data_IF_346190266417
#
_entry.id   IF_346190266417
#
_cell.length_a   1.000
_cell.length_b   1.000
_cell.length_c   1.000
_cell.angle_alpha   90.00
_cell.angle_beta   90.00
_cell.angle_gamma   90.00
#
_symmetry.space_group_name_H-M   'P 1'
#
loop_
_entity.id
_entity.type
_entity.pdbx_description
1 polymer ?
#
# COMPACT_ATOMS: atom_id res chain seq x y z
N UNK A 1 -4.43 -16.24 -3.83
CA UNK A 1 -3.44 -15.17 -3.93
C UNK A 1 -2.38 -15.45 -3.04
N UNK A 2 -2.29 -16.03 -1.68
CA UNK A 2 -1.35 -16.46 -0.68
C UNK A 2 -0.14 -16.96 -1.11
N UNK A 3 -1.02 -17.97 -2.12
CA UNK A 3 0.45 -19.30 -2.16
C UNK A 3 1.41 -18.46 -3.63
N UNK A 4 0.60 -17.50 -4.09
CA UNK A 4 1.55 -16.35 -5.64
C UNK A 4 2.57 -16.05 -4.76
N UNK A 5 1.89 -15.46 -3.74
CA UNK A 5 2.79 -14.18 -2.89
C UNK A 5 3.94 -15.46 -2.07
N UNK A 6 3.12 -16.24 -1.54
CA UNK A 6 4.40 -17.53 -0.81
C UNK A 6 5.65 -17.62 -1.99
N UNK A 7 5.35 -18.26 -3.29
CA UNK A 7 6.21 -18.03 -4.49
C UNK A 7 7.12 -17.18 -5.01
N UNK A 8 6.76 -15.73 -4.79
CA UNK A 8 7.33 -14.86 -5.18
C UNK A 8 8.19 -13.97 -3.55
N UNK A 9 7.80 -14.44 -2.19
CA UNK A 9 9.02 -14.33 -1.40
C UNK A 9 9.91 -15.38 -1.25
N UNK A 10 9.47 -16.62 -0.82
CA UNK A 10 10.22 -18.14 -1.01
C UNK A 10 9.52 -18.97 -2.15
N UNK A 11 10.23 -19.24 -3.18
CA UNK A 11 9.46 -20.25 -4.17
C UNK A 11 10.22 -21.63 -4.02
N UNK A 12 10.60 -22.16 -2.89
CA UNK A 12 11.09 -23.36 -1.78
C UNK A 12 10.10 -24.15 -1.10
N UNK A 13 9.43 -22.76 -0.56
CA UNK A 13 8.45 -23.21 0.45
C UNK A 13 8.49 -23.85 1.49
N UNK A 14 10.23 -23.68 1.89
CA UNK A 14 10.55 -24.16 3.12
C UNK A 14 10.00 -23.30 4.44
N UNK A 15 9.62 -23.78 5.35
CA UNK A 15 9.04 -23.04 6.46
C UNK A 15 7.74 -22.02 6.17
N UNK A 16 7.43 -22.34 5.34
CA UNK A 16 5.75 -21.39 4.41
C UNK A 16 4.88 -22.08 4.96
N UNK A 17 3.87 -21.02 5.50
CA UNK A 17 2.49 -21.26 6.25
C UNK A 17 1.46 -21.70 4.96
N UNK A 18 1.86 -21.15 3.69
CA UNK A 18 0.70 -21.25 2.55
C UNK A 18 2.32 -21.96 1.49
N UNK A 19 1.91 -23.45 0.90
CA UNK A 19 2.47 -23.73 -0.05
C UNK A 19 3.12 -23.19 -1.31
N UNK A 20 4.18 -23.07 -2.12
CA UNK A 20 4.17 -21.88 -2.80
C UNK A 20 3.49 -22.14 -4.09
N UNK A 21 3.34 -21.63 -4.97
CA UNK A 21 2.82 -22.15 -6.03
C UNK A 21 2.98 -21.19 -7.15
N UNK A 22 3.46 -21.48 -8.51
CA UNK A 22 3.82 -20.46 -9.57
C UNK A 22 2.79 -19.57 -10.18
N UNK A 23 3.14 -18.15 -10.01
CA UNK A 23 1.76 -17.42 -10.53
C UNK A 23 1.99 -17.93 -12.17
N UNK A 24 0.38 -17.39 -12.98
CA UNK A 24 0.54 -17.10 -14.67
C UNK A 24 1.24 -16.46 -14.96
N UNK A 25 1.48 -15.68 -16.26
CA UNK A 25 2.11 -14.82 -16.87
C UNK A 25 1.86 -13.84 -16.39
N UNK A 26 0.37 -13.19 -16.09
CA UNK A 26 0.24 -11.84 -15.78
C UNK A 26 1.05 -11.53 -14.46
N UNK A 27 0.07 -12.45 -13.39
CA UNK A 27 1.09 -11.92 -11.92
C UNK A 27 2.65 -11.96 -11.90
N UNK A 28 3.49 -12.53 -12.60
CA UNK A 28 4.32 -13.11 -13.01
C UNK A 28 5.39 -11.88 -13.42
N UNK A 29 4.19 -11.48 -14.42
CA UNK A 29 5.35 -10.24 -14.37
C UNK A 29 5.15 -8.74 -14.01
N UNK A 30 3.66 -8.39 -13.27
CA UNK A 30 3.57 -8.06 -12.37
C UNK A 30 4.35 -7.42 -10.81
N UNK A 31 5.11 -8.96 -10.64
CA UNK A 31 6.20 -8.74 -9.59
C UNK A 31 7.47 -8.90 -10.13
N UNK A 32 7.45 -9.04 -11.33
CA UNK A 32 8.87 -8.11 -11.86
C UNK A 32 9.39 -7.12 -12.19
N UNK A 33 8.04 -6.19 -13.02
CA UNK A 33 8.00 -4.64 -12.01
C UNK A 33 8.01 -4.37 -11.16
N UNK A 34 7.25 -4.76 -10.13
CA UNK A 34 7.35 -4.44 -8.36
C UNK A 34 8.84 -4.62 -8.15
N UNK A 35 9.92 -5.70 -8.16
CA UNK A 35 10.97 -5.88 -7.82
C UNK A 35 11.86 -4.17 -8.81
N UNK A 36 11.50 -4.05 -9.98
CA UNK A 36 11.97 -2.40 -11.01
C UNK A 36 11.83 -1.95 -10.05
N UNK A 37 10.13 -1.60 -9.84
CA UNK A 37 10.31 -0.24 -8.85
C UNK A 37 11.16 0.04 -7.63
N UNK A 38 11.25 -1.48 -6.91
CA UNK A 38 11.96 -1.47 -5.46
C UNK A 38 13.81 -1.14 -5.45
N UNK A 39 14.12 -1.67 -7.12
CA UNK A 39 15.29 -1.46 -7.31
C UNK A 39 15.79 -0.01 -7.74
N UNK A 40 15.00 0.83 -8.68
CA UNK A 40 15.40 2.10 -8.82
C UNK A 40 15.10 3.02 -8.00
N UNK A 41 15.90 3.83 -8.00
CA UNK A 41 15.86 5.46 -7.72
C UNK A 41 15.47 6.81 -8.24
N UNK A 42 14.61 6.24 -9.77
CA UNK A 42 13.92 7.37 -10.03
C UNK A 42 12.88 7.17 -10.03
N UNK A 43 11.85 8.58 -9.54
CA UNK A 43 10.33 8.40 -9.15
C UNK A 43 9.55 8.83 -11.01
N UNK A 44 10.23 9.08 -11.84
CA UNK A 44 9.31 8.62 -13.69
C UNK A 44 9.67 7.27 -13.61
N UNK A 45 10.80 6.30 -13.47
CA UNK A 45 10.60 5.13 -13.61
C UNK A 45 9.85 4.25 -12.48
N UNK A 46 9.96 4.99 -11.40
CA UNK A 46 8.67 4.03 -10.71
C UNK A 46 7.54 3.98 -10.98
N UNK A 47 6.87 5.34 -11.45
CA UNK A 47 5.33 5.36 -11.91
C UNK A 47 5.56 5.41 -13.29
N UNK A 48 6.40 4.47 -14.20
CA UNK A 48 6.11 4.06 -15.51
C UNK A 48 5.98 2.61 -15.05
N UNK A 49 6.49 1.75 -14.52
CA UNK A 49 6.41 0.82 -14.00
C UNK A 49 5.11 0.10 -13.15
N UNK A 50 4.78 1.24 -12.58
CA UNK A 50 3.52 1.07 -11.68
C UNK A 50 2.04 0.86 -12.51
N UNK A 51 2.62 2.39 -13.90
CA UNK A 51 1.93 2.18 -14.89
C UNK A 51 1.14 0.64 -14.93
N UNK A 52 2.20 0.02 -15.62
CA UNK A 52 2.74 -1.39 -16.26
C UNK A 52 1.67 -2.34 -15.12
N UNK A 53 1.82 -2.32 -14.32
CA UNK A 53 1.33 -3.09 -13.20
C UNK A 53 -0.77 -2.94 -13.13
N UNK A 54 -0.82 -1.96 -13.49
CA UNK A 54 -2.28 -1.44 -13.60
C UNK A 54 -2.97 -1.58 -15.06
N UNK A 55 -2.22 -1.69 -15.43
CA UNK A 55 -2.32 -2.08 -17.14
C UNK A 55 -2.75 -3.64 -17.20
N UNK A 56 -1.96 -4.26 -16.70
CA UNK A 56 -1.84 -5.91 -16.33
C UNK A 56 -3.03 -6.43 -15.71
N UNK A 57 -3.69 -5.56 -14.39
CA UNK A 57 -4.00 -5.76 -13.54
C UNK A 57 -5.76 -5.36 -14.02
N UNK A 58 -6.07 -4.39 -15.35
CA UNK A 58 -6.98 -4.28 -16.05
C UNK A 58 -7.45 -5.30 -17.06
N UNK A 59 -6.19 -5.80 -17.63
CA UNK A 59 -6.71 -6.96 -18.79
C UNK A 59 -7.09 -8.63 -18.09
N UNK A 60 -6.53 -8.24 -16.74
CA UNK A 60 -6.59 -9.72 -16.07
C UNK A 60 -8.16 -10.22 -15.08
N UNK A 61 -8.07 -8.52 -14.61
CA UNK A 61 -9.84 -8.42 -13.84
C UNK A 61 -9.54 -9.12 -12.35
N UNK A 62 -8.16 -8.97 -11.93
CA UNK A 62 -8.20 -9.72 -10.59
C UNK A 62 -8.64 -8.59 -8.90
N UNK A 63 -9.27 -7.38 -9.34
CA UNK A 63 -10.08 -7.12 -8.75
C UNK A 63 -10.82 -6.33 -9.37
N UNK A 64 -12.20 -5.87 -9.60
CA UNK A 64 -13.31 -5.03 -9.85
C UNK A 64 -13.42 -3.70 -8.59
N UNK A 65 -13.18 -2.36 -9.37
CA UNK A 65 -13.56 -1.36 -8.41
C UNK A 65 -14.70 -1.24 -8.62
N UNK A 66 -15.42 -1.06 -7.43
CA UNK A 66 -17.13 -0.42 -7.12
C UNK A 66 -17.10 0.82 -6.51
N UNK A 67 -16.22 1.08 -5.28
CA UNK A 67 -16.56 2.49 -5.35
C UNK A 67 -15.47 2.81 -3.88
N UNK A 68 -14.87 4.07 -3.59
CA UNK A 68 -14.16 4.21 -3.05
C UNK A 68 -15.09 4.44 -1.70
N UNK A 69 -14.12 3.82 -0.36
CA UNK A 69 -14.86 3.99 0.93
C UNK A 69 -14.84 5.48 1.12
N UNK A 70 -16.11 5.78 1.93
CA UNK A 70 -16.26 7.18 2.46
C UNK A 70 -15.05 7.90 3.25
N UNK A 71 -14.49 8.75 3.20
CA UNK A 71 -13.55 10.19 4.58
C UNK A 71 -14.19 9.69 5.88
N UNK A 72 -12.86 9.40 6.27
CA UNK A 72 -13.06 8.95 7.65
C UNK A 72 -13.24 10.60 8.75
N UNK A 73 -13.58 10.99 9.87
CA UNK A 73 -13.45 12.20 10.37
C UNK A 73 -12.48 12.05 11.72
N UNK A 74 -12.31 13.43 12.05
CA UNK A 74 -11.60 13.29 13.39
C UNK A 74 -12.57 14.78 14.10
N UNK A 75 -12.46 14.43 15.58
CA UNK A 75 -12.98 15.78 16.23
C UNK A 75 -11.86 16.26 17.29
N UNK A 76 -11.93 17.60 17.36
CA UNK A 76 -10.88 18.47 17.83
C UNK A 76 -11.55 19.45 18.30
N UNK A 77 -10.82 19.70 20.01
CA UNK A 77 -11.64 20.87 20.50
C UNK A 77 -11.42 21.99 20.45
N UNK A 78 -12.02 23.16 20.34
CA UNK A 78 -11.13 24.44 19.95
C UNK A 78 -10.48 24.65 20.45
N UNK A 79 -10.46 24.47 21.93
CA UNK A 79 -9.01 24.98 22.77
C UNK A 79 -7.64 23.84 22.76
N UNK A 80 -7.63 22.78 21.78
CA UNK A 80 -6.99 21.80 21.36
C UNK A 80 -5.80 22.14 19.80
N UNK A 81 -4.84 22.62 19.74
CA UNK A 81 -4.13 23.23 19.01
C UNK A 81 -3.35 22.38 18.57
N UNK A 82 -2.50 22.78 17.04
CA UNK A 82 -1.70 21.95 16.41
C UNK A 82 -1.96 20.97 16.00
N UNK A 83 -3.30 20.63 15.92
CA UNK A 83 -3.59 19.41 15.25
C UNK A 83 -3.91 19.19 13.34
N UNK A 84 -3.10 19.08 12.81
CA UNK A 84 -3.11 19.31 11.01
C UNK A 84 -4.29 18.33 10.93
N UNK A 85 -5.01 19.29 9.60
CA UNK A 85 -6.37 19.11 8.51
C UNK A 85 -5.77 19.17 7.24
N UNK A 86 -5.76 17.86 6.15
CA UNK A 86 -6.38 16.42 6.85
C UNK A 86 -5.03 16.03 7.29
N UNK A 87 -5.45 14.64 7.97
CA UNK A 87 -4.91 13.92 8.42
C UNK A 87 -4.97 12.06 7.38
N UNK A 88 -4.42 12.05 6.78
CA UNK A 88 -4.15 10.99 5.76
C UNK A 88 -4.20 9.54 6.82
N UNK A 89 -5.35 8.45 6.78
CA UNK A 89 -5.20 7.39 7.33
C UNK A 89 -5.22 6.87 7.17
N UNK A 90 -4.56 5.66 7.83
CA UNK A 90 -4.38 4.40 7.11
C UNK A 90 -3.65 3.15 8.15
N UNK A 91 -4.10 1.71 8.04
CA UNK A 91 -3.58 0.86 9.07
C UNK A 91 -1.96 1.08 9.26
N UNK A 92 -0.95 1.07 8.12
CA UNK A 92 0.17 1.30 8.23
C UNK A 92 1.06 2.76 8.64
N UNK A 93 -0.18 3.76 8.43
CA UNK A 93 0.47 4.64 8.81
C UNK A 93 -0.43 5.42 10.03
N UNK A 94 -0.54 5.21 11.44
CA UNK A 94 -1.34 4.73 12.31
C UNK A 94 -1.87 6.31 12.68
N UNK A 95 -2.96 6.78 12.41
CA UNK A 95 -3.79 8.30 13.33
C UNK A 95 -3.69 7.87 14.84
N UNK A 96 -3.16 9.02 15.47
CA UNK A 96 -2.50 10.66 15.46
C UNK A 96 -1.02 9.76 15.31
N UNK A 97 -0.40 9.05 15.01
CA UNK A 97 0.63 8.50 15.32
C UNK A 97 1.50 9.70 14.76
N UNK A 98 1.59 9.54 13.26
CA UNK A 98 2.35 10.44 12.32
C UNK A 98 2.26 11.84 12.25
N UNK A 99 1.50 12.58 12.77
CA UNK A 99 1.29 14.14 12.56
C UNK A 99 1.77 14.60 14.50
N UNK A 100 2.87 13.85 14.73
CA UNK A 100 3.30 14.62 16.07
C UNK A 100 2.60 14.97 17.03
N UNK A 101 1.68 14.08 17.83
CA UNK A 101 0.93 14.33 19.16
C UNK A 101 1.80 15.00 20.05
N UNK A 102 2.78 14.72 20.33
CA UNK A 102 4.23 15.58 21.43
C UNK A 102 3.75 17.24 20.79
N UNK A 103 3.57 17.51 20.13
CA UNK A 103 3.55 19.12 19.59
C UNK A 103 2.60 19.48 19.62
N UNK A 104 1.42 18.99 19.92
CA UNK A 104 -0.20 19.13 20.52
C UNK A 104 -0.50 20.45 21.84
N UNK A 105 -1.06 21.01 21.85
CA UNK A 105 -0.93 21.76 23.00
C UNK A 105 -2.58 22.29 23.19
N UNK A 106 -3.20 22.67 24.61
CA UNK A 106 -4.66 23.25 24.97
C UNK A 106 -3.87 24.84 25.29
N UNK A 107 -4.99 25.33 24.61
CA UNK A 107 -5.03 26.57 25.66
C UNK A 107 -5.62 26.93 26.67
N UNK A 108 -5.11 27.66 27.48
CA UNK A 108 -5.83 27.78 29.60
C UNK A 108 -6.81 28.96 29.21
#
# INVERSE_FOLDING_TARGET
>A
AEAWQSWFNNPTGEGSLTPPEEPPAGPKQQMELYNQIQATGDAAQQDEFMKQILEIATDEFYAIGISLGPNGYGIVRNNFHNVPSPIPGSWLYPNPGPTNPEQYWVEQ
#
